data_IF_365554522002
#
_entry.id   IF_365554522002
#
_cell.length_a   1.000
_cell.length_b   1.000
_cell.length_c   1.000
_cell.angle_alpha   90.00
_cell.angle_beta   90.00
_cell.angle_gamma   90.00
#
_symmetry.space_group_name_H-M   'P 1'
#
loop_
_entity.id
_entity.type
_entity.pdbx_description
1 polymer ?
#
# COMPACT_ATOMS: atom_id res chain seq x y z
N UNK A 1 -21.35 -7.96 -7.95
CA UNK A 1 -20.30 -7.98 -6.51
C UNK A 1 -20.49 -9.08 -6.11
N UNK A 2 -21.61 -10.10 -6.13
CA UNK A 2 -21.66 -11.06 -5.12
C UNK A 2 -20.69 -12.25 -5.34
N UNK A 3 -20.35 -11.99 -6.74
CA UNK A 3 -19.55 -13.25 -7.51
C UNK A 3 -18.28 -12.61 -7.28
N UNK A 4 -17.95 -11.58 -7.53
CA UNK A 4 -16.78 -10.89 -7.66
C UNK A 4 -16.54 -11.36 -5.42
N UNK A 5 -17.05 -10.79 -4.72
CA UNK A 5 -16.48 -11.68 -3.23
C UNK A 5 -16.27 -12.79 -3.40
N UNK A 6 -17.22 -13.94 -3.82
CA UNK A 6 -17.26 -15.37 -3.88
C UNK A 6 -15.70 -15.68 -4.46
N UNK A 7 -15.31 -15.24 -5.40
CA UNK A 7 -14.73 -15.41 -6.44
C UNK A 7 -12.72 -14.74 -5.46
N UNK A 8 -13.08 -13.51 -4.66
CA UNK A 8 -11.84 -13.20 -3.89
C UNK A 8 -11.63 -14.13 -2.68
N UNK A 9 -13.05 -14.34 -2.37
CA UNK A 9 -13.07 -15.55 -0.83
C UNK A 9 -12.37 -16.83 -1.07
N UNK A 10 -12.60 -17.26 -2.64
CA UNK A 10 -12.12 -18.52 -2.96
C UNK A 10 -10.62 -18.06 -3.08
N UNK A 11 -10.09 -17.29 -3.61
CA UNK A 11 -8.96 -16.97 -3.63
C UNK A 11 -7.98 -16.86 -2.56
N UNK A 12 -8.63 -15.95 -2.08
CA UNK A 12 -7.96 -15.89 0.21
C UNK A 12 -8.21 -17.19 0.70
N UNK A 13 -9.00 -17.97 0.02
CA UNK A 13 -9.08 -19.24 1.21
C UNK A 13 -7.88 -20.48 0.33
N UNK A 14 -7.53 -20.38 -0.52
CA UNK A 14 -6.45 -21.18 -1.85
C UNK A 14 -5.84 -20.92 -1.33
N UNK A 15 -5.10 -19.46 -1.69
CA UNK A 15 -3.49 -18.36 -2.04
C UNK A 15 -3.37 -18.28 -0.62
N UNK A 16 -4.53 -18.07 0.43
CA UNK A 16 -4.21 -16.69 1.45
C UNK A 16 -4.03 -15.78 1.02
N UNK A 17 -3.65 -15.14 2.39
CA UNK A 17 -3.16 -13.17 1.99
C UNK A 17 -1.76 -13.19 2.40
N UNK A 18 -0.99 -12.38 1.48
CA UNK A 18 0.29 -12.08 1.57
C UNK A 18 0.41 -11.09 3.15
N UNK A 19 1.72 -11.73 3.68
CA UNK A 19 1.51 -11.00 5.47
C UNK A 19 3.23 -10.76 4.88
N UNK A 20 3.79 -9.41 4.80
CA UNK A 20 4.80 -9.06 4.67
C UNK A 20 4.95 -7.78 5.78
N UNK A 21 5.82 -8.49 6.52
CA UNK A 21 6.20 -7.35 8.00
C UNK A 21 7.01 -6.58 7.27
N UNK A 22 6.66 -5.13 7.59
CA UNK A 22 7.22 -4.24 6.95
C UNK A 22 8.62 -3.72 7.49
N UNK A 23 9.83 -3.64 6.99
CA UNK A 23 11.03 -3.31 7.48
C UNK A 23 11.61 -2.09 6.69
N UNK A 24 12.06 -0.97 7.25
CA UNK A 24 12.65 0.23 6.99
C UNK A 24 13.91 0.00 6.44
N UNK A 25 14.17 -0.16 4.89
CA UNK A 25 15.21 -0.50 4.40
C UNK A 25 16.00 0.84 4.15
N UNK A 26 15.26 1.95 4.21
CA UNK A 26 15.98 3.18 3.92
C UNK A 26 15.30 4.31 4.60
N UNK A 27 15.70 5.62 5.35
CA UNK A 27 15.19 6.56 5.50
C UNK A 27 16.10 7.88 4.73
N UNK A 28 14.69 9.31 4.02
CA UNK A 28 15.61 9.97 3.51
C UNK A 28 16.39 10.88 4.07
N UNK A 29 17.64 11.75 4.13
CA UNK A 29 17.63 12.51 4.64
C UNK A 29 16.87 13.90 4.99
N UNK A 30 16.76 14.50 6.17
CA UNK A 30 16.06 15.77 6.35
C UNK A 30 14.24 15.53 6.26
N UNK A 31 14.00 14.14 6.01
CA UNK A 31 12.64 13.54 6.35
C UNK A 31 11.78 13.67 7.46
N UNK A 32 10.44 13.57 7.95
CA UNK A 32 10.02 13.55 9.08
C UNK A 32 10.49 12.48 9.72
N UNK A 33 10.71 11.24 9.13
CA UNK A 33 10.77 10.22 9.38
C UNK A 33 12.54 10.32 9.94
N UNK A 34 13.25 10.98 9.01
CA UNK A 34 14.87 10.63 10.11
C UNK A 34 14.73 12.00 11.46
N UNK A 35 13.97 13.15 11.23
CA UNK A 35 13.73 13.91 12.59
C UNK A 35 13.46 13.53 13.77
N UNK A 36 12.44 12.19 13.27
CA UNK A 36 11.54 11.03 14.27
C UNK A 36 12.95 10.71 15.28
N UNK A 37 13.84 10.07 14.22
CA UNK A 37 15.16 9.13 14.74
C UNK A 37 14.43 7.60 14.46
N UNK A 38 13.70 7.39 13.16
CA UNK A 38 13.63 6.36 12.51
C UNK A 38 14.76 5.98 12.03
N UNK A 39 15.28 4.88 11.51
CA UNK A 39 16.27 4.12 11.22
C UNK A 39 16.39 2.99 10.17
N UNK A 40 17.14 2.70 9.37
CA UNK A 40 17.19 1.59 8.59
C UNK A 40 17.33 0.77 9.23
N UNK A 41 16.62 -0.51 9.13
CA UNK A 41 16.68 -1.93 10.01
C UNK A 41 15.65 -2.09 11.09
N UNK A 42 14.70 -1.05 11.01
CA UNK A 42 13.58 -0.80 11.64
C UNK A 42 12.21 -1.74 11.25
N UNK A 43 11.53 -2.33 12.29
CA UNK A 43 10.72 -3.07 11.58
C UNK A 43 9.00 -2.25 12.31
N UNK A 44 8.42 -2.06 11.24
CA UNK A 44 7.06 -1.45 11.52
C UNK A 44 6.49 -2.60 12.39
N UNK A 45 5.69 -2.50 13.78
CA UNK A 45 4.51 -3.46 14.03
C UNK A 45 3.30 -2.59 14.37
N UNK A 46 3.38 -1.17 14.46
CA UNK A 46 2.07 -1.00 14.89
C UNK A 46 2.20 0.81 14.25
N UNK A 47 1.00 1.30 13.43
CA UNK A 47 0.56 2.53 13.30
C UNK A 47 -1.06 2.93 13.89
N UNK A 48 -0.64 4.19 14.61
CA UNK A 48 -2.20 4.65 15.27
C UNK A 48 -2.44 3.36 16.05
N UNK A 49 -1.87 2.68 17.03
CA UNK A 49 -1.78 1.45 17.70
C UNK A 49 -2.52 0.28 17.34
N UNK A 50 -2.85 0.62 15.26
CA UNK A 50 -3.31 -0.74 14.53
C UNK A 50 -2.00 -1.59 14.74
N UNK A 51 -2.33 -3.51 14.58
CA UNK A 51 -0.70 -3.72 13.99
C UNK A 51 -0.78 -4.08 12.53
N UNK A 52 0.31 -3.92 12.16
CA UNK A 52 0.74 -3.71 10.69
C UNK A 52 1.58 -5.22 10.16
N UNK A 53 0.47 -5.68 9.06
CA UNK A 53 0.56 -7.36 8.83
C UNK A 53 1.47 -6.74 7.29
N UNK A 54 1.13 -5.89 6.47
CA UNK A 54 1.65 -5.93 5.40
C UNK A 54 1.94 -4.45 4.69
N UNK A 55 3.38 -4.38 4.08
CA UNK A 55 3.76 -3.16 3.08
C UNK A 55 2.53 -1.99 3.00
N UNK A 56 1.72 -2.75 2.47
CA UNK A 56 0.68 -1.85 1.62
C UNK A 56 -0.20 -1.32 2.77
N UNK A 57 -0.18 -1.71 3.97
CA UNK A 57 -1.23 -1.02 4.96
C UNK A 57 -0.68 0.32 5.65
N UNK A 58 0.91 -0.35 5.82
CA UNK A 58 1.76 1.53 5.65
C UNK A 58 1.65 2.35 4.93
N UNK A 59 1.69 2.10 3.86
CA UNK A 59 1.15 3.39 2.97
C UNK A 59 -0.18 3.78 2.75
N UNK A 60 -0.87 2.96 3.12
CA UNK A 60 -2.68 3.44 3.41
C UNK A 60 -2.46 4.33 4.11
N UNK A 61 -2.17 4.25 5.30
CA UNK A 61 -2.12 4.61 6.57
C UNK A 61 -1.86 6.18 7.20
N UNK A 62 -0.64 5.84 6.39
CA UNK A 62 0.05 7.04 6.06
C UNK A 62 -0.71 8.32 5.21
N UNK A 63 -0.92 8.10 4.05
CA UNK A 63 -1.74 8.77 3.14
C UNK A 63 -3.21 9.15 4.09
N UNK A 64 -3.81 8.53 4.59
CA UNK A 64 -5.33 8.59 5.66
C UNK A 64 -5.05 9.35 6.40
N UNK A 65 -4.00 9.45 6.88
CA UNK A 65 -3.70 9.76 8.08
C UNK A 65 -4.03 11.90 8.14
N UNK A 66 -5.36 12.26 9.44
CA UNK A 66 -5.21 13.51 9.35
C UNK A 66 -4.44 14.49 10.26
N UNK A 67 -3.25 13.80 10.83
CA UNK A 67 -2.63 14.97 11.70
C UNK A 67 -1.13 13.80 11.68
N UNK A 68 -0.80 14.10 12.97
CA UNK A 68 0.53 13.52 13.29
C UNK A 68 -0.26 11.90 13.66
N UNK A 69 1.25 10.73 12.84
CA UNK A 69 1.15 9.62 13.58
C UNK A 69 1.79 9.04 14.52
N UNK A 70 1.59 8.04 15.31
CA UNK A 70 2.60 7.20 16.23
C UNK A 70 2.51 6.13 15.24
N UNK A 71 4.03 5.70 15.18
CA UNK A 71 4.70 4.72 14.67
C UNK A 71 5.16 4.04 15.96
N UNK A 72 4.98 2.75 15.97
CA UNK A 72 5.80 1.64 16.80
C UNK A 72 6.54 1.31 16.15
N UNK A 73 7.63 0.50 15.99
CA UNK A 73 8.72 -0.02 15.80
C UNK A 73 9.36 -1.09 16.66
N UNK A 74 10.09 -1.94 15.89
CA UNK A 74 10.81 -2.98 17.04
C UNK A 74 12.17 -2.94 16.32
N UNK A 75 13.05 -2.40 17.35
CA UNK A 75 14.17 -2.21 16.94
C UNK A 75 15.47 -3.08 18.37
N UNK A 76 16.43 -3.55 17.93
CA UNK A 76 16.78 -4.82 18.79
C UNK A 76 15.98 -5.76 19.75
N UNK A 77 14.73 -6.43 19.02
CA UNK A 77 14.03 -6.40 20.11
C UNK A 77 13.26 -5.94 20.99
N UNK A 78 13.35 -4.57 20.96
CA UNK A 78 12.52 -3.42 21.72
C UNK A 78 11.82 -2.88 21.15
N UNK A 79 10.27 -2.58 21.72
CA UNK A 79 9.28 -1.56 21.43
C UNK A 79 9.33 -0.31 21.62
N UNK A 80 9.63 0.66 20.48
CA UNK A 80 9.78 2.37 20.14
C UNK A 80 8.85 2.52 19.92
N UNK A 81 7.97 3.75 20.42
CA UNK A 81 7.02 4.69 19.91
C UNK A 81 7.50 6.16 18.99
N UNK A 82 7.56 6.66 18.04
CA UNK A 82 7.58 7.79 17.67
C UNK A 82 6.45 8.37 16.39
N UNK A 83 6.54 9.60 17.00
CA UNK A 83 5.15 10.66 16.52
C UNK A 83 6.08 11.61 15.74
N UNK A 84 4.90 11.56 14.51
CA UNK A 84 5.67 11.62 13.45
C UNK A 84 4.77 12.61 12.41
N UNK A 85 4.99 13.66 11.96
CA UNK A 85 3.73 14.39 11.31
C UNK A 85 4.30 14.27 9.73
N UNK A 86 3.16 14.04 8.94
CA UNK A 86 3.23 13.60 7.63
C UNK A 86 3.64 14.87 6.55
N UNK A 87 4.46 14.44 5.48
CA UNK A 87 4.32 16.18 4.62
C UNK A 87 3.86 16.21 3.45
N UNK A 88 3.17 16.61 3.01
CA UNK A 88 2.52 16.27 1.34
C UNK A 88 3.92 16.72 0.44
N UNK A 89 3.96 15.72 -0.33
CA UNK A 89 4.70 15.78 -1.28
C UNK A 89 3.94 15.37 -2.81
N UNK A 90 4.68 16.07 -3.87
CA UNK A 90 4.24 15.75 -4.75
C UNK A 90 5.07 13.93 -5.60
N UNK A 91 4.42 13.59 -5.64
CA UNK A 91 4.02 11.45 -6.58
C UNK A 91 3.21 11.65 -7.58
N UNK A 92 3.52 10.83 -8.34
CA UNK A 92 2.94 10.30 -9.60
C UNK A 92 2.37 8.76 -8.94
N UNK A 93 1.31 8.97 -9.52
CA UNK A 93 0.18 7.28 -9.16
C UNK A 93 0.66 6.33 -10.12
N UNK A 94 0.55 5.29 -10.02
CA UNK A 94 0.62 3.98 -11.17
C UNK A 94 0.37 4.74 -12.46
N UNK A 95 -0.20 5.36 -12.85
CA UNK A 95 -0.38 5.53 -13.98
C UNK A 95 0.26 7.05 -14.59
N UNK A 96 1.12 7.67 -13.54
CA UNK A 96 2.00 8.95 -13.86
C UNK A 96 1.34 10.30 -14.11
N UNK A 97 0.03 10.30 -13.50
CA UNK A 97 -0.61 11.37 -13.12
C UNK A 97 0.36 12.34 -11.59
N UNK A 98 0.17 13.40 -11.90
CA UNK A 98 0.96 14.31 -10.61
C UNK A 98 -0.21 14.37 -9.72
N UNK A 99 0.22 13.97 -8.02
CA UNK A 99 -0.58 14.03 -7.41
C UNK A 99 0.04 14.27 -5.89
N UNK A 100 -0.90 14.66 -5.06
CA UNK A 100 0.10 15.31 -3.67
C UNK A 100 -0.48 14.06 -2.83
N UNK A 101 0.79 13.44 -2.05
CA UNK A 101 0.84 12.42 -1.61
C UNK A 101 1.12 12.21 -0.05
N UNK A 102 0.65 12.57 1.32
CA UNK A 102 1.07 12.53 2.45
C UNK A 102 2.66 11.18 2.32
N UNK A 103 3.50 12.15 2.80
CA UNK A 103 5.05 10.90 3.19
C UNK A 103 5.57 11.35 4.47
N UNK A 104 6.54 10.31 4.69
CA UNK A 104 7.20 10.60 6.41
C UNK A 104 8.55 10.27 5.85
N UNK A 105 9.22 9.81 4.63
CA UNK A 105 10.37 9.93 3.67
C UNK A 105 11.16 8.78 4.19
N UNK A 106 10.64 7.32 4.08
CA UNK A 106 10.99 5.97 4.62
C UNK A 106 10.74 5.26 3.10
N UNK A 107 11.65 4.32 2.94
CA UNK A 107 11.71 3.19 1.89
C UNK A 107 11.61 1.82 2.59
N UNK A 108 10.30 1.21 2.37
CA UNK A 108 9.82 0.13 3.03
C UNK A 108 10.24 -1.27 2.13
N UNK A 109 10.61 -2.01 2.44
CA UNK A 109 11.00 -3.67 2.03
C UNK A 109 10.15 -4.96 2.91
N UNK A 110 9.93 -5.75 2.78
CA UNK A 110 9.40 -7.06 3.60
C UNK A 110 10.95 -7.42 4.22
N UNK A 111 10.59 -7.86 5.26
CA UNK A 111 11.10 -8.26 6.60
C UNK A 111 11.99 -9.59 6.03
N UNK A 112 13.48 -9.87 6.02
CA UNK A 112 13.54 -10.79 5.42
C UNK A 112 13.75 -11.51 3.73
N UNK A 113 13.19 -10.49 3.28
CA UNK A 113 12.95 -10.76 2.07
C UNK A 113 11.50 -11.80 1.59
N UNK A 114 11.08 -11.86 3.10
CA UNK A 114 10.01 -13.12 3.24
C UNK A 114 8.74 -12.27 3.25
N UNK A 115 7.46 -12.92 1.89
CA UNK A 115 6.37 -13.00 2.09
C UNK A 115 6.00 -14.38 2.53
N UNK A 116 5.50 -14.08 3.67
CA UNK A 116 4.41 -15.36 4.33
C UNK A 116 3.26 -15.40 3.87
N UNK A 117 2.98 -16.25 2.84
CA UNK A 117 1.19 -16.69 2.39
C UNK A 117 0.27 -17.32 3.89
N UNK A 118 -0.33 -16.66 4.33
CA UNK A 118 -0.96 -17.55 5.20
C UNK A 118 -2.68 -17.55 4.56
N UNK A 119 -2.79 -19.26 4.08
CA UNK A 119 -4.69 -19.66 4.30
C UNK A 119 -5.46 -18.85 5.40
N UNK A 120 -6.37 -18.31 5.00
CA UNK A 120 -7.20 -17.65 5.30
C UNK A 120 -8.54 -18.74 5.76
N UNK A 121 -9.22 -18.92 7.02
CA UNK A 121 -10.13 -19.28 7.38
C UNK A 121 -11.40 -18.59 6.72
N UNK A 122 -12.66 -19.20 6.45
CA UNK A 122 -14.11 -18.93 5.54
C UNK A 122 -14.05 -17.19 6.06
N UNK A 123 -14.24 -17.22 7.72
CA UNK A 123 -15.29 -15.98 7.88
C UNK A 123 -13.89 -14.88 7.51
N UNK A 124 -12.50 -15.02 7.45
CA UNK A 124 -11.41 -14.27 7.54
C UNK A 124 -11.36 -13.99 5.71
N UNK A 125 -11.74 -15.12 5.32
CA UNK A 125 -11.53 -14.48 3.55
C UNK A 125 -12.67 -13.95 2.84
N UNK A 126 -14.08 -14.33 3.58
CA UNK A 126 -15.04 -13.27 3.03
C UNK A 126 -15.04 -12.00 3.35
N UNK A 127 -14.73 -11.55 5.22
CA UNK A 127 -13.82 -10.39 5.31
C UNK A 127 -13.20 -9.41 4.64
N UNK A 128 -11.89 -9.89 4.01
CA UNK A 128 -11.06 -9.46 3.11
C UNK A 128 -11.83 -9.16 2.03
N UNK A 129 -12.46 -10.48 1.27
CA UNK A 129 -13.38 -10.41 -0.13
C UNK A 129 -14.41 -8.96 -0.27
N UNK A 130 -14.56 -8.38 1.02
CA UNK A 130 -15.64 -7.37 1.16
C UNK A 130 -14.95 -6.15 0.95
N UNK A 131 -13.64 -6.08 1.92
CA UNK A 131 -13.22 -4.98 1.88
C UNK A 131 -12.55 -4.73 0.51
N UNK A 132 -11.75 -5.77 -0.14
CA UNK A 132 -10.97 -5.75 -1.19
C UNK A 132 -12.03 -5.37 -2.43
N UNK A 133 -13.24 -5.64 -2.47
CA UNK A 133 -14.36 -5.50 -3.25
C UNK A 133 -14.81 -4.25 -3.25
N UNK A 134 -14.88 -3.65 -2.02
CA UNK A 134 -15.21 -2.44 -1.52
C UNK A 134 -14.43 -1.13 -2.07
N UNK A 135 -12.62 -1.73 -1.70
CA UNK A 135 -11.49 -0.63 -2.36
C UNK A 135 -11.64 -0.22 -3.83
N UNK A 136 -11.91 -1.64 -4.96
CA UNK A 136 -11.72 -1.51 -5.69
C UNK A 136 -12.75 -0.98 -6.77
N UNK A 137 -14.01 -1.29 -5.74
CA UNK A 137 -15.41 -0.02 -6.10
C UNK A 137 -14.95 1.43 -5.97
N UNK A 138 -14.82 1.59 -4.62
CA UNK A 138 -13.71 3.32 -4.35
C UNK A 138 -13.26 3.75 -5.08
N UNK A 139 -12.15 3.13 -5.55
CA UNK A 139 -10.96 3.73 -6.91
C UNK A 139 -11.51 4.02 -8.19
N UNK A 140 -12.12 2.75 -8.19
CA UNK A 140 -12.83 3.22 -9.63
C UNK A 140 -13.67 4.18 -9.44
N UNK A 141 -14.72 4.39 -8.60
CA UNK A 141 -15.37 5.47 -9.07
C UNK A 141 -15.38 6.88 -8.68
N UNK A 142 -13.54 6.71 -7.84
CA UNK A 142 -12.92 8.07 -7.70
C UNK A 142 -12.38 8.36 -8.94
N UNK A 143 -11.77 7.16 -9.39
CA UNK A 143 -10.89 7.44 -10.52
C UNK A 143 -12.04 7.84 -11.54
N UNK A 144 -13.00 7.50 -12.01
CA UNK A 144 -14.81 7.91 -12.53
C UNK A 144 -14.72 9.50 -12.32
N UNK A 145 -14.95 9.72 -11.14
CA UNK A 145 -15.28 11.12 -10.59
C UNK A 145 -14.09 12.18 -10.72
N UNK A 146 -12.68 11.74 -11.10
CA UNK A 146 -11.79 12.70 -11.82
C UNK A 146 -11.51 12.92 -12.88
N UNK A 147 -11.71 11.97 -13.97
CA UNK A 147 -12.21 11.98 -15.49
C UNK A 147 -13.39 12.65 -15.81
N UNK A 148 -14.44 12.93 -15.18
CA UNK A 148 -15.35 13.94 -15.42
C UNK A 148 -15.32 15.30 -14.42
N UNK A 149 -14.07 15.16 -13.83
CA UNK A 149 -14.04 16.67 -13.26
C UNK A 149 -13.26 17.29 -14.07
N UNK A 150 -12.51 16.52 -14.93
CA UNK A 150 -11.03 16.97 -16.03
C UNK A 150 -9.95 16.87 -15.10
N UNK A 151 -9.71 16.00 -14.03
CA UNK A 151 -8.69 15.90 -13.48
C UNK A 151 -7.54 14.62 -13.57
N UNK A 152 -8.51 14.07 -14.32
CA UNK A 152 -7.45 12.65 -15.21
C UNK A 152 -8.00 12.56 -16.29
N UNK A 153 -7.29 11.70 -16.85
CA UNK A 153 -7.43 11.28 -18.33
C UNK A 153 -8.21 10.43 -18.80
N UNK A 154 -9.03 10.25 -19.49
CA UNK A 154 -10.02 9.23 -20.16
C UNK A 154 -9.39 8.23 -20.37
N UNK A 155 -8.09 8.18 -21.31
CA UNK A 155 -6.90 7.76 -22.03
C UNK A 155 -6.20 6.32 -21.01
N UNK A 156 -6.80 6.82 -19.80
CA UNK A 156 -6.18 5.95 -18.56
C UNK A 156 -7.04 4.77 -18.26
N UNK A 157 -8.07 4.71 -18.73
CA UNK A 157 -9.06 3.33 -18.73
C UNK A 157 -8.20 2.27 -19.67
N UNK A 158 -7.52 1.90 -19.37
CA UNK A 158 -6.63 1.31 -19.90
C UNK A 158 -7.47 -0.09 -20.72
N UNK A 159 -7.67 0.30 -22.01
CA UNK A 159 -8.33 -0.22 -23.05
C UNK A 159 -7.08 -1.59 -23.29
N UNK A 160 -7.69 -2.23 -24.58
CA UNK A 160 -6.76 -3.35 -25.08
C UNK A 160 -5.67 -2.93 -25.19
N UNK A 161 -5.85 -1.77 -26.14
CA UNK A 161 -4.36 -1.12 -26.85
C UNK A 161 -3.49 -0.47 -25.67
N UNK A 162 -3.73 -0.10 -24.64
CA UNK A 162 -2.63 0.03 -23.22
C UNK A 162 -1.99 -1.49 -22.52
N UNK A 163 -2.77 -2.15 -22.50
CA UNK A 163 -2.49 -3.09 -22.24
C UNK A 163 -2.00 -4.29 -23.24
N UNK A 164 -1.91 -4.26 -24.32
CA UNK A 164 -1.03 -4.62 -25.50
C UNK A 164 0.61 -3.62 -24.93
N UNK A 165 0.42 -2.26 -24.99
CA UNK A 165 1.64 -1.38 -24.90
C UNK A 165 2.29 -2.21 -23.78
N UNK A 166 1.76 -2.34 -22.29
CA UNK A 166 2.42 -2.62 -21.27
C UNK A 166 3.20 -3.76 -21.31
N UNK A 167 2.31 -5.23 -22.37
CA UNK A 167 2.93 -6.24 -22.66
C UNK A 167 3.92 -6.35 -23.17
N UNK A 168 4.00 -5.71 -24.77
CA UNK A 168 5.02 -5.04 -25.35
C UNK A 168 6.10 -4.52 -24.75
N UNK A 169 6.22 -3.50 -23.96
CA UNK A 169 7.24 -3.22 -22.76
C UNK A 169 8.27 -4.41 -21.69
N UNK A 170 7.16 -5.07 -21.25
CA UNK A 170 7.81 -5.74 -20.59
C UNK A 170 8.35 -7.09 -21.60
N UNK A 171 7.88 -7.08 -22.40
CA UNK A 171 8.37 -8.05 -23.56
C UNK A 171 10.28 -7.62 -23.92
N UNK A 172 10.01 -6.20 -23.97
CA UNK A 172 11.62 -5.71 -24.85
C UNK A 172 12.57 -5.55 -23.20
N UNK A 173 11.57 -5.64 -21.86
CA UNK A 173 13.07 -6.17 -21.11
C UNK A 173 13.56 -7.32 -20.63
N UNK A 174 13.16 -8.41 -21.39
CA UNK A 174 13.58 -9.73 -21.42
C UNK A 174 13.91 -10.70 -20.82
N UNK A 175 12.70 -11.61 -20.35
CA UNK A 175 12.74 -12.96 -19.33
C UNK A 175 14.21 -13.56 -19.62
#
# INVERSE_FOLDING_TARGET
FILAIFIFALIFMINGKDYSLPMIQEVQKESPAANAGLQSGDKISFINDKQIESINEVSTLIAASSGDIKITITRNSQLLDFVIQPVLKDAKDALGNNMQRKMIGIKIVPYQNKVDRKRLGPAKAIYYALMETYNTISLTLGYLGNVIVGSASPDQLGGPIKIAQITGQVADYGF
#
